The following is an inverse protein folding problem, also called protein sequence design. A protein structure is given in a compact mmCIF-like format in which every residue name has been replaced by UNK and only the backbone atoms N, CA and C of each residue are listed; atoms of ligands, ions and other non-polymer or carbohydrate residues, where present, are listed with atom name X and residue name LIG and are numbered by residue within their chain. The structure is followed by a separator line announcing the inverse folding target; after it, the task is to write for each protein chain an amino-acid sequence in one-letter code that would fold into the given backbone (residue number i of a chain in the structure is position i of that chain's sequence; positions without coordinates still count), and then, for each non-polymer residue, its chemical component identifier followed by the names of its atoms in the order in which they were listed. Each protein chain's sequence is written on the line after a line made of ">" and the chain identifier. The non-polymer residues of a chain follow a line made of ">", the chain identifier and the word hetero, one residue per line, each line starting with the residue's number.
data_IF_545843179826
#
_entry.id   IF_545843179826
#
_cell.length_a   1.000
_cell.length_b   1.000
_cell.length_c   1.000
_cell.angle_alpha   90.00
_cell.angle_beta   90.00
_cell.angle_gamma   90.00
#
_symmetry.space_group_name_H-M   'P 1'
#
loop_
_entity.id
_entity.type
_entity.pdbx_description
1 polymer ?
#
# COMPACT_ATOMS: atom_id res chain seq x y z
N UNK A 1 12.35 28.42 59.56
CA UNK A 1 12.29 27.43 58.88
C UNK A 1 10.98 26.70 58.23
N UNK A 2 11.00 26.76 57.02
CA UNK A 2 11.19 25.53 56.04
C UNK A 2 9.53 25.16 56.10
N UNK A 3 8.76 25.29 55.25
CA UNK A 3 8.47 25.21 53.96
C UNK A 3 7.27 24.98 53.57
N UNK A 4 6.63 25.50 52.72
CA UNK A 4 5.20 25.66 51.76
C UNK A 4 4.63 24.17 51.64
N UNK A 5 3.76 24.23 51.44
CA UNK A 5 3.22 22.67 50.98
C UNK A 5 3.00 22.49 49.82
N UNK A 6 3.77 22.23 49.01
CA UNK A 6 4.05 21.84 47.81
C UNK A 6 2.92 21.08 47.40
N UNK A 7 2.43 22.15 46.15
CA UNK A 7 1.15 21.68 45.33
C UNK A 7 2.00 20.11 43.92
N UNK A 8 2.19 19.50 44.52
CA UNK A 8 2.05 18.49 43.50
C UNK A 8 1.37 18.64 42.13
N UNK A 9 1.20 19.69 41.07
CA UNK A 9 1.17 19.43 39.90
C UNK A 9 1.90 18.69 38.93
N UNK A 10 1.27 17.43 39.12
CA UNK A 10 1.52 16.50 37.95
C UNK A 10 1.10 16.46 36.92
N UNK A 11 2.18 17.37 35.49
CA UNK A 11 2.25 17.86 34.26
C UNK A 11 2.35 16.63 33.87
N UNK A 12 1.08 15.93 33.23
CA UNK A 12 0.91 14.65 32.85
C UNK A 12 0.89 15.06 31.23
N UNK A 13 2.32 15.21 30.50
CA UNK A 13 2.52 15.25 29.22
C UNK A 13 1.62 13.95 28.47
N UNK A 14 0.48 14.28 27.87
CA UNK A 14 -0.30 13.52 27.20
C UNK A 14 0.45 13.28 25.70
N UNK A 15 1.26 12.43 25.86
CA UNK A 15 2.18 12.00 24.23
C UNK A 15 1.29 11.72 23.47
N UNK A 16 0.77 12.09 22.53
CA UNK A 16 -0.26 11.77 21.80
C UNK A 16 0.69 10.65 20.42
N UNK A 17 0.19 9.77 20.55
CA UNK A 17 0.99 9.10 19.43
C UNK A 17 0.77 9.93 18.17
N UNK A 18 1.66 10.16 16.98
CA UNK A 18 1.85 11.00 15.73
C UNK A 18 0.82 9.15 15.03
N UNK A 19 0.12 9.00 14.86
CA UNK A 19 -0.47 8.14 14.06
C UNK A 19 0.07 8.62 12.30
N UNK A 20 1.05 7.29 11.58
CA UNK A 20 1.85 7.78 10.54
C UNK A 20 0.69 8.21 9.70
N UNK A 21 0.53 9.30 9.05
CA UNK A 21 -0.29 9.61 8.21
C UNK A 21 0.10 8.58 7.28
N UNK A 22 -1.12 7.27 7.08
CA UNK A 22 -0.97 6.74 5.94
C UNK A 22 -1.32 7.69 4.25
N UNK A 23 -0.39 8.54 3.83
CA UNK A 23 -1.27 8.80 2.39
C UNK A 23 -0.59 7.81 1.53
N UNK A 24 -1.33 6.87 1.24
CA UNK A 24 -1.69 6.39 -0.41
C UNK A 24 -2.75 7.28 -0.53
N UNK A 25 -2.18 8.52 -0.42
CA UNK A 25 -3.19 9.32 -1.34
C UNK A 25 -3.27 9.50 -2.93
N UNK A 26 -4.63 9.87 -3.19
CA UNK A 26 -5.15 9.26 -4.75
C UNK A 26 -4.00 10.15 -5.35
N UNK A 27 -2.90 9.61 -6.57
CA UNK A 27 -3.52 8.93 -7.66
C UNK A 27 -3.14 7.25 -6.88
N UNK A 28 -2.37 6.74 -5.88
CA UNK A 28 -1.68 5.69 -5.94
C UNK A 28 -2.01 4.28 -5.48
N UNK A 29 -3.30 4.38 -4.74
CA UNK A 29 -4.10 3.41 -4.97
C UNK A 29 -4.70 2.64 -5.32
N UNK A 30 -4.85 3.38 -6.61
CA UNK A 30 -5.97 3.62 -7.48
C UNK A 30 -5.04 3.07 -8.87
N UNK A 31 -3.29 3.38 -8.91
CA UNK A 31 -2.50 3.03 -9.74
C UNK A 31 -2.07 1.79 -9.34
N UNK A 32 -1.68 1.30 -8.34
CA UNK A 32 -1.77 0.23 -7.77
C UNK A 32 -2.99 -0.79 -7.55
N UNK A 33 -4.23 -0.56 -8.19
CA UNK A 33 -5.46 -1.16 -8.34
C UNK A 33 -4.97 -1.77 -9.44
N UNK A 34 -5.20 -0.91 -10.61
CA UNK A 34 -5.39 -1.17 -11.73
C UNK A 34 -4.27 -2.04 -12.84
N UNK A 35 -2.58 -1.66 -12.14
CA UNK A 35 -1.54 -2.39 -12.70
C UNK A 35 -1.59 -3.52 -12.04
N UNK A 36 -1.97 -4.24 -10.88
CA UNK A 36 -3.02 -5.61 -10.12
C UNK A 36 -3.73 -5.92 -11.09
N UNK A 37 -4.87 -5.40 -11.47
CA UNK A 37 -6.35 -6.33 -11.95
C UNK A 37 -5.50 -6.37 -13.32
N UNK A 38 -4.79 -6.15 -14.12
CA UNK A 38 -3.83 -6.34 -14.83
C UNK A 38 -3.45 -8.00 -14.49
N UNK A 39 -2.60 -8.22 -13.69
CA UNK A 39 -2.18 -9.59 -13.58
C UNK A 39 -3.41 -9.91 -12.91
N UNK A 40 -3.97 -10.03 -12.26
CA UNK A 40 -5.11 -10.98 -11.83
C UNK A 40 -6.07 -11.24 -12.62
N UNK A 41 -6.49 -10.39 -13.95
CA UNK A 41 -7.35 -11.35 -15.29
C UNK A 41 -6.28 -12.05 -15.51
N UNK A 42 -4.88 -11.94 -16.05
CA UNK A 42 -4.18 -12.60 -16.22
C UNK A 42 -3.48 -13.87 -15.69
N UNK A 43 -4.32 -14.44 -14.45
CA UNK A 43 -3.87 -14.95 -13.33
C UNK A 43 -2.90 -15.53 -12.24
N UNK A 44 -2.26 -14.08 -11.95
CA UNK A 44 -1.59 -14.32 -11.08
C UNK A 44 -1.72 -14.48 -9.79
N UNK A 45 -0.79 -15.29 -8.64
CA UNK A 45 -1.36 -15.36 -7.37
C UNK A 45 -0.87 -14.49 -6.69
N UNK A 46 -1.19 -14.03 -5.66
CA UNK A 46 -1.27 -13.17 -5.29
C UNK A 46 -0.49 -13.52 -3.82
N UNK A 47 1.02 -13.38 -2.96
CA UNK A 47 1.18 -13.29 -2.16
C UNK A 47 1.10 -12.49 -0.96
N UNK A 48 0.78 -11.30 -1.15
CA UNK A 48 0.58 -9.93 0.00
C UNK A 48 -0.81 -10.10 0.49
N UNK A 49 -0.90 -9.98 1.57
CA UNK A 49 -2.16 -10.31 2.40
C UNK A 49 -3.01 -8.78 1.90
N UNK A 50 -2.80 -7.66 1.21
CA UNK A 50 -3.63 -6.64 0.36
C UNK A 50 -3.84 -7.40 -1.06
N UNK A 51 -3.14 -7.60 -1.81
CA UNK A 51 -3.54 -8.73 -3.06
C UNK A 51 -4.20 -9.62 -2.96
N UNK A 52 -3.96 -10.57 -1.98
CA UNK A 52 -5.21 -11.54 -2.08
C UNK A 52 -6.33 -10.94 -1.23
N UNK A 53 -6.15 -9.69 -0.65
CA UNK A 53 -8.45 -9.55 -0.03
C UNK A 53 -8.49 -8.49 -1.25
N UNK A 54 -7.83 -7.98 -2.28
CA UNK A 54 -8.03 -7.18 -3.17
C UNK A 54 -8.65 -7.92 -4.49
N UNK A 55 -8.07 -8.95 -4.36
CA UNK A 55 -8.02 -9.94 -6.08
C UNK A 55 -8.80 -11.38 -5.49
N UNK A 56 -8.25 -11.83 -4.39
CA UNK A 56 -8.54 -13.42 -4.23
C UNK A 56 -7.19 -14.67 -5.05
N UNK A 57 -7.20 -15.34 -4.63
CA UNK A 57 -6.46 -16.56 -5.62
C UNK A 57 -7.40 -17.55 -5.99
N UNK A 58 -8.93 -17.89 -5.90
CA UNK A 58 -9.48 -18.77 -5.99
C UNK A 58 -9.37 -19.49 -7.17
N UNK A 59 -8.89 -18.85 -8.56
CA UNK A 59 -8.44 -19.01 -9.44
C UNK A 59 -7.51 -19.05 -10.95
N UNK A 60 -6.49 -18.16 -9.40
CA UNK A 60 -5.23 -17.98 -10.00
C UNK A 60 -4.06 -19.14 -10.40
N UNK A 61 -3.35 -19.03 -11.79
CA UNK A 61 -2.69 -19.94 -12.39
C UNK A 61 -1.04 -19.78 -11.85
N UNK A 62 -0.46 -18.36 -12.20
CA UNK A 62 0.59 -18.50 -12.08
C UNK A 62 1.11 -17.81 -10.73
N UNK A 63 2.38 -18.43 -9.75
CA UNK A 63 3.00 -18.51 -8.63
C UNK A 63 4.12 -16.96 -8.72
N UNK A 64 4.69 -17.04 -10.04
CA UNK A 64 5.76 -16.22 -10.45
C UNK A 64 4.94 -15.70 -11.28
N UNK A 65 5.44 -13.56 -11.00
CA UNK A 65 4.46 -13.23 -12.19
C UNK A 65 5.25 -12.54 -13.16
N UNK A 66 6.95 -13.52 -13.54
CA UNK A 66 7.52 -13.57 -14.82
C UNK A 66 6.53 -15.02 -15.99
N UNK A 67 5.86 -15.39 -15.17
CA UNK A 67 5.12 -16.59 -16.21
C UNK A 67 3.94 -16.09 -16.36
N UNK A 68 3.42 -15.19 -16.16
CA UNK A 68 1.93 -14.69 -15.91
C UNK A 68 2.13 -13.97 -17.56
N UNK A 69 0.79 -14.83 -18.33
CA UNK A 69 1.21 -14.64 -20.11
C UNK A 69 0.01 -13.50 -20.76
N UNK A 70 1.26 -12.19 -20.16
CA UNK A 70 0.26 -10.75 -20.67
C UNK A 70 1.02 -10.65 -22.02
N UNK A 71 -0.06 -10.33 -22.80
CA UNK A 71 0.16 -9.75 -24.23
C UNK A 71 1.01 -8.42 -24.34
N UNK A 72 1.47 -7.74 -25.55
CA UNK A 72 1.91 -6.61 -25.79
C UNK A 72 1.17 -5.46 -25.07
N UNK A 73 0.07 -5.46 -25.48
CA UNK A 73 -0.80 -4.31 -25.20
C UNK A 73 -0.78 -4.23 -23.28
N UNK A 74 -1.37 -5.38 -22.55
CA UNK A 74 -0.98 -5.43 -20.83
C UNK A 74 -0.10 -5.36 -20.84
N UNK A 75 1.13 -5.56 -21.25
CA UNK A 75 2.43 -5.27 -20.88
C UNK A 75 3.05 -3.45 -20.95
N UNK A 76 2.54 -3.01 -21.98
CA UNK A 76 2.18 -1.32 -22.21
C UNK A 76 1.68 -0.76 -21.35
N UNK A 77 0.51 -1.07 -20.93
CA UNK A 77 -0.03 -0.68 -19.83
C UNK A 77 -0.03 -0.69 -18.69
N UNK A 78 0.78 -1.54 -17.95
CA UNK A 78 1.75 -2.32 -17.36
C UNK A 78 2.57 -0.95 -16.56
N UNK A 79 3.81 -0.79 -17.98
CA UNK A 79 4.82 -0.33 -18.24
C UNK A 79 4.27 1.05 -18.30
N UNK A 80 3.21 2.02 -18.68
CA UNK A 80 2.26 3.33 -18.69
C UNK A 80 2.40 3.28 -17.40
N UNK A 81 1.59 2.76 -16.46
CA UNK A 81 1.02 2.70 -15.01
C UNK A 81 2.37 2.93 -14.18
N UNK A 82 3.11 1.81 -14.30
CA UNK A 82 4.26 2.03 -13.62
C UNK A 82 5.00 3.20 -13.60
N UNK A 83 5.09 4.22 -14.82
CA UNK A 83 5.79 5.39 -14.81
C UNK A 83 4.98 6.47 -14.22
N UNK A 84 3.51 6.11 -13.72
CA UNK A 84 2.44 7.23 -13.29
C UNK A 84 2.80 6.99 -11.78
N UNK A 85 3.26 5.97 -11.19
CA UNK A 85 3.30 5.21 -9.91
C UNK A 85 4.78 6.44 -9.43
N UNK A 86 5.79 6.23 -10.27
CA UNK A 86 7.05 6.90 -10.37
C UNK A 86 7.18 8.26 -9.90
N UNK A 87 6.53 8.84 -10.81
CA UNK A 87 5.90 10.08 -10.77
C UNK A 87 5.17 10.75 -9.77
N UNK A 88 4.44 9.80 -9.12
CA UNK A 88 3.62 10.25 -8.49
C UNK A 88 4.12 9.57 -6.41
N UNK A 89 5.46 9.12 -6.62
CA UNK A 89 6.03 8.79 -5.79
C UNK A 89 5.32 7.35 -5.08
N UNK A 90 4.57 6.96 -5.65
CA UNK A 90 3.77 5.52 -5.38
C UNK A 90 4.72 4.29 -5.88
N UNK A 91 4.72 3.25 -4.55
CA UNK A 91 6.00 2.35 -4.88
C UNK A 91 5.14 1.08 -3.41
N UNK A 92 4.84 0.13 -4.06
CA UNK A 92 4.51 -1.21 -3.37
C UNK A 92 4.53 -1.83 -4.68
#
# INVERSE_FOLDING_TARGET
>A
MRLLALVRAALVCASLPLAGQAQAAFPCDELWGERNAVYAEAGYCFRTARGIRAFGNANCRYDDIRDVPLSARDRAKVADIVREERRNGCGE
#
